data_IF_900918944128
#
_entry.id   IF_900918944128
#
_cell.length_a   1.000
_cell.length_b   1.000
_cell.length_c   1.000
_cell.angle_alpha   90.00
_cell.angle_beta   90.00
_cell.angle_gamma   90.00
#
_symmetry.space_group_name_H-M   'P 1'
#
loop_
_entity.id
_entity.type
_entity.pdbx_description
1 polymer ?
#
# COMPACT_ATOMS: atom_id res chain seq x y z
N UNK A 1 12.61 1.76 -10.92
CA UNK A 1 11.40 1.94 -12.50
C UNK A 1 11.89 3.14 -13.00
N UNK A 2 12.35 4.33 -12.68
CA UNK A 2 12.87 4.91 -13.90
C UNK A 2 14.25 4.58 -14.53
N UNK A 3 15.29 4.07 -14.00
CA UNK A 3 16.15 3.33 -14.56
C UNK A 3 16.01 2.14 -15.86
N UNK A 4 14.90 1.84 -15.63
CA UNK A 4 14.29 0.46 -16.64
C UNK A 4 13.28 1.12 -17.60
N UNK A 5 12.85 2.70 -17.36
CA UNK A 5 12.62 3.13 -18.29
C UNK A 5 13.08 4.49 -19.07
N UNK A 6 14.11 4.37 -18.76
CA UNK A 6 15.47 5.10 -18.99
C UNK A 6 14.78 6.73 -19.25
N UNK A 7 13.92 7.07 -17.52
CA UNK A 7 13.64 8.16 -17.68
C UNK A 7 14.12 8.93 -16.92
N UNK A 8 14.61 10.21 -17.36
CA UNK A 8 15.94 11.21 -15.59
C UNK A 8 14.48 11.79 -14.97
N UNK A 9 15.06 11.76 -13.37
CA UNK A 9 14.57 12.22 -12.60
C UNK A 9 13.82 13.50 -13.03
N UNK A 10 14.47 14.94 -13.37
CA UNK A 10 13.83 15.80 -13.71
C UNK A 10 12.35 15.74 -14.81
N UNK A 11 12.29 14.81 -15.64
CA UNK A 11 10.98 14.22 -15.81
C UNK A 11 9.86 14.28 -15.23
N UNK A 12 10.34 13.90 -14.02
CA UNK A 12 8.84 13.96 -13.25
C UNK A 12 8.06 14.87 -12.77
N UNK A 13 6.70 14.74 -13.40
CA UNK A 13 5.99 16.01 -12.81
C UNK A 13 5.10 16.03 -11.23
N UNK A 14 5.27 14.83 -10.33
CA UNK A 14 4.54 14.36 -9.30
C UNK A 14 5.09 13.12 -8.69
N UNK A 15 5.46 13.85 -6.85
CA UNK A 15 5.79 12.18 -5.88
C UNK A 15 5.11 12.77 -5.18
N UNK A 16 4.41 11.25 -5.26
CA UNK A 16 3.50 10.94 -3.68
C UNK A 16 4.10 9.68 -3.12
N UNK A 17 4.39 10.02 -1.67
CA UNK A 17 4.95 8.81 -0.71
C UNK A 17 3.82 8.60 0.27
N UNK A 18 3.33 7.37 0.34
CA UNK A 18 2.16 6.51 1.17
C UNK A 18 3.20 5.96 1.92
N UNK A 19 3.17 6.76 3.39
CA UNK A 19 4.15 6.30 4.52
C UNK A 19 2.85 6.64 5.80
N UNK A 20 3.61 5.95 6.89
CA UNK A 20 2.63 6.31 8.37
C UNK A 20 3.93 6.54 9.08
N UNK A 21 5.23 6.32 8.59
CA UNK A 21 5.96 6.33 9.50
C UNK A 21 7.44 7.56 8.88
N UNK A 22 6.72 8.76 8.49
CA UNK A 22 7.18 9.89 7.94
C UNK A 22 8.99 9.71 8.29
N UNK A 23 9.47 10.67 7.50
CA UNK A 23 10.64 11.41 7.96
C UNK A 23 10.82 11.94 9.02
N UNK A 24 9.55 13.11 8.85
CA UNK A 24 9.36 13.80 10.02
C UNK A 24 7.64 14.54 9.40
N UNK A 25 7.30 15.16 10.64
CA UNK A 25 5.96 15.42 10.53
C UNK A 25 5.84 16.79 9.38
N UNK A 26 7.09 17.50 9.32
CA UNK A 26 7.70 18.96 8.74
C UNK A 26 9.04 18.96 8.27
N UNK A 27 9.20 18.61 7.08
CA UNK A 27 8.57 18.77 5.67
C UNK A 27 7.96 17.28 5.26
N UNK A 28 7.32 17.06 4.14
CA UNK A 28 6.82 15.79 3.61
C UNK A 28 8.14 15.16 3.57
N UNK A 29 8.22 13.83 3.68
CA UNK A 29 9.06 12.66 3.06
C UNK A 29 9.10 12.88 1.60
N UNK A 30 7.84 13.03 0.84
CA UNK A 30 7.67 13.45 -0.85
C UNK A 30 8.82 14.57 -0.80
N UNK A 31 9.52 15.40 -0.16
CA UNK A 31 9.81 16.45 -0.31
C UNK A 31 11.44 16.46 -0.51
N UNK A 32 11.95 15.18 0.79
CA UNK A 32 13.18 14.85 0.98
C UNK A 32 13.52 13.83 -0.21
N UNK A 33 12.42 12.87 -0.46
CA UNK A 33 12.16 11.73 -1.97
C UNK A 33 12.85 13.01 -3.16
N UNK A 34 12.16 13.99 -3.56
CA UNK A 34 12.13 15.06 -4.40
C UNK A 34 13.58 15.30 -4.50
N UNK A 35 14.40 15.73 -3.50
CA UNK A 35 15.65 16.85 -3.41
C UNK A 35 16.77 15.42 -3.31
N UNK A 36 16.43 14.07 -2.92
CA UNK A 36 17.33 13.30 -2.84
C UNK A 36 17.35 12.58 -4.71
N UNK A 37 16.72 12.42 -5.26
CA UNK A 37 15.94 11.89 -6.33
C UNK A 37 17.06 13.16 -7.84
N UNK A 38 16.38 14.35 -7.35
CA UNK A 38 17.21 15.50 -8.24
C UNK A 38 15.72 15.55 -9.09
N UNK A 39 14.79 15.53 -8.72
CA UNK A 39 13.32 15.42 -9.71
C UNK A 39 13.00 16.83 -9.21
N UNK A 40 13.93 18.08 -9.75
CA UNK A 40 13.60 19.12 -9.94
C UNK A 40 12.18 19.77 -9.94
N UNK A 41 11.13 19.40 -10.74
CA UNK A 41 10.15 20.32 -11.33
C UNK A 41 9.11 19.45 -11.38
N UNK A 42 9.36 18.21 -9.92
CA UNK A 42 8.11 17.29 -9.55
C UNK A 42 7.41 18.56 -8.02
N UNK A 43 6.35 18.30 -7.83
CA UNK A 43 5.36 18.60 -7.09
C UNK A 43 5.00 17.24 -6.32
N UNK A 44 4.51 17.21 -4.74
CA UNK A 44 4.06 16.65 -3.94
C UNK A 44 4.12 16.22 -2.81
N UNK A 45 3.96 15.37 -2.27
CA UNK A 45 2.77 15.20 -0.65
C UNK A 45 3.28 13.68 -0.30
N UNK A 46 2.90 13.95 0.85
CA UNK A 46 2.74 12.73 1.87
C UNK A 46 1.18 12.29 2.04
N UNK A 47 0.81 10.71 1.81
CA UNK A 47 -0.19 10.01 2.14
C UNK A 47 -0.51 9.23 2.92
N UNK A 48 -0.97 9.77 4.07
CA UNK A 48 -1.09 9.02 5.71
C UNK A 48 -2.93 7.90 5.19
N UNK A 49 -2.41 6.94 4.76
CA UNK A 49 -3.54 5.47 4.72
C UNK A 49 -3.11 4.24 5.53
N UNK A 50 -2.17 4.40 6.44
CA UNK A 50 -1.61 2.99 6.85
C UNK A 50 -1.33 2.65 5.78
N UNK A 51 -1.53 1.33 6.36
CA UNK A 51 -1.28 0.17 5.18
C UNK A 51 -2.76 0.01 3.51
N UNK A 52 -2.96 0.24 4.13
CA UNK A 52 -4.15 1.06 2.45
C UNK A 52 -3.47 2.00 1.66
N UNK A 53 -2.81 2.93 2.63
CA UNK A 53 -1.86 3.87 2.18
C UNK A 53 -1.91 3.83 0.72
N UNK A 54 -1.04 2.86 -0.02
CA UNK A 54 -0.76 2.27 -1.62
C UNK A 54 -1.77 2.87 -2.93
N UNK A 55 -2.57 1.94 -1.62
CA UNK A 55 -4.54 1.38 -2.86
C UNK A 55 -4.38 2.71 -2.85
N UNK A 56 -4.93 3.61 -1.67
CA UNK A 56 -5.92 4.75 -1.87
C UNK A 56 -4.44 6.17 -2.54
N UNK A 57 -2.99 5.43 -2.60
CA UNK A 57 -2.30 6.34 -3.25
C UNK A 57 -2.20 6.28 -4.70
N UNK A 58 -2.72 4.83 -5.26
CA UNK A 58 -2.25 4.59 -7.05
C UNK A 58 -3.84 5.24 -7.50
N UNK A 59 -5.09 5.26 -6.52
CA UNK A 59 -6.36 6.23 -7.05
C UNK A 59 -5.67 7.44 -7.15
N UNK A 60 -5.45 8.30 -5.89
CA UNK A 60 -5.00 10.01 -6.19
C UNK A 60 -3.72 9.92 -7.40
N UNK A 61 -2.99 9.41 -7.36
CA UNK A 61 -2.04 8.78 -8.78
C UNK A 61 -2.57 8.85 -9.79
N UNK A 62 -3.27 8.02 -10.12
CA UNK A 62 -4.32 7.45 -11.58
C UNK A 62 -4.86 8.45 -11.42
N UNK A 63 -6.14 9.26 -10.89
CA UNK A 63 -6.91 10.50 -11.53
C UNK A 63 -5.92 11.49 -11.75
N UNK A 64 -4.71 11.96 -10.86
CA UNK A 64 -3.95 12.98 -11.64
C UNK A 64 -3.27 12.72 -12.92
N UNK A 65 -3.33 11.32 -13.40
CA UNK A 65 -2.73 11.28 -14.56
C UNK A 65 -3.54 11.63 -15.48
N UNK A 66 -4.82 10.79 -15.53
CA UNK A 66 -5.91 10.69 -16.05
C UNK A 66 -6.44 11.95 -16.67
N UNK A 67 -6.18 13.44 -15.54
CA UNK A 67 -6.92 14.42 -15.91
C UNK A 67 -5.50 15.72 -16.30
N UNK A 68 -4.59 14.94 -16.58
CA UNK A 68 -3.42 15.26 -17.05
C UNK A 68 -2.95 16.46 -16.22
N UNK A 69 -3.03 16.42 -14.86
CA UNK A 69 -2.04 16.96 -13.71
C UNK A 69 -0.79 16.70 -13.47
N UNK A 70 -0.70 15.20 -14.02
CA UNK A 70 1.13 14.71 -13.76
C UNK A 70 0.62 13.61 -15.07
N UNK A 71 2.19 14.16 -15.83
CA UNK A 71 2.41 12.95 -16.67
C UNK A 71 2.87 11.49 -16.67
N UNK A 72 3.76 11.76 -15.96
CA UNK A 72 4.81 11.17 -14.83
C UNK A 72 4.90 11.46 -13.34
N UNK A 73 3.87 10.58 -12.98
CA UNK A 73 3.83 10.37 -11.13
C UNK A 73 4.75 8.72 -10.47
N UNK A 74 5.59 9.04 -9.35
CA UNK A 74 6.01 8.48 -9.05
C UNK A 74 5.21 8.12 -7.22
N UNK A 75 4.84 6.92 -7.58
CA UNK A 75 3.95 6.74 -6.18
C UNK A 75 5.17 5.81 -5.54
N UNK A 76 5.32 6.04 -4.17
CA UNK A 76 6.15 5.30 -3.05
C UNK A 76 5.19 4.90 -2.10
N UNK A 77 5.06 3.16 -2.14
CA UNK A 77 5.02 2.95 -0.48
C UNK A 77 5.82 2.57 0.08
N UNK A 78 6.16 2.72 1.49
CA UNK A 78 7.40 2.55 2.05
C UNK A 78 6.98 2.69 3.81
N UNK A 79 7.58 1.88 4.58
CA UNK A 79 7.19 2.36 6.12
C UNK A 79 8.63 2.06 6.73
N UNK A 80 9.28 2.38 8.14
CA UNK A 80 10.53 2.30 8.99
C UNK A 80 9.93 1.49 10.00
N UNK A 81 8.74 0.62 10.19
CA UNK A 81 8.31 0.28 11.45
C UNK A 81 9.02 -0.45 12.54
N UNK A 82 10.14 -0.59 12.29
CA UNK A 82 10.83 -0.80 13.46
C UNK A 82 10.89 0.61 13.89
N UNK A 83 10.83 1.85 14.01
CA UNK A 83 11.10 3.08 14.67
C UNK A 83 9.71 3.08 15.59
N UNK A 84 8.79 2.54 14.94
CA UNK A 84 7.62 2.12 15.95
C UNK A 84 6.69 1.18 16.58
N UNK A 85 7.76 -0.13 16.49
CA UNK A 85 7.62 -1.03 16.95
C UNK A 85 8.20 -0.79 18.76
N UNK A 86 7.26 -1.73 19.42
CA UNK A 86 7.86 -2.16 20.64
C UNK A 86 8.48 -3.29 20.47
N UNK A 87 9.95 -3.16 21.11
CA UNK A 87 10.73 -4.23 20.95
C UNK A 87 10.35 -5.49 21.98
N UNK A 88 9.69 -4.81 23.05
CA UNK A 88 9.27 -6.01 24.55
C UNK A 88 7.89 -6.56 23.94
N UNK A 89 7.47 -5.79 23.06
CA UNK A 89 5.56 -6.37 22.73
C UNK A 89 6.07 -7.39 21.56
N UNK A 90 6.17 -9.01 22.12
CA UNK A 90 6.05 -9.99 20.99
C UNK A 90 5.27 -9.99 19.50
N UNK A 91 4.11 -9.30 20.15
CA UNK A 91 2.92 -9.53 19.67
C UNK A 91 2.79 -8.43 18.34
N UNK A 92 3.61 -7.73 18.16
CA UNK A 92 3.72 -6.58 17.14
C UNK A 92 5.08 -6.88 16.62
N UNK A 93 6.38 -7.52 17.66
CA UNK A 93 7.46 -7.11 17.11
C UNK A 93 8.12 -8.51 15.72
N UNK A 94 7.20 -9.07 15.90
CA UNK A 94 7.47 -10.24 14.67
C UNK A 94 6.61 -10.02 13.82
N UNK A 95 6.12 -9.26 13.33
CA UNK A 95 5.31 -8.99 12.34
C UNK A 95 5.93 -8.00 11.36
N UNK A 96 6.19 -6.75 11.89
CA UNK A 96 6.83 -5.48 10.90
C UNK A 96 7.97 -5.47 10.16
N UNK A 97 8.47 -5.08 9.33
CA UNK A 97 9.41 -4.75 8.87
C UNK A 97 9.80 -3.32 8.14
N UNK A 98 10.54 -3.08 7.89
CA UNK A 98 11.07 -1.69 6.89
C UNK A 98 11.24 -2.34 5.28
N UNK A 99 10.55 -1.47 4.38
CA UNK A 99 10.93 -1.47 3.43
C UNK A 99 10.22 -0.44 2.47
N UNK A 100 10.85 -0.08 1.35
CA UNK A 100 9.94 0.77 0.63
C UNK A 100 9.76 -0.27 -1.08
N UNK A 101 9.05 0.31 -2.10
CA UNK A 101 8.39 -0.17 -3.30
C UNK A 101 7.75 0.93 -3.48
N UNK A 102 8.30 1.10 -5.16
CA UNK A 102 7.67 2.32 -6.05
C UNK A 102 7.08 2.10 -7.17
N UNK A 103 5.87 2.44 -7.66
CA UNK A 103 5.88 2.73 -9.27
C UNK A 103 5.85 4.03 -10.19
N UNK A 104 5.86 3.55 -11.16
CA UNK A 104 6.26 4.79 -12.10
C UNK A 104 4.71 5.10 -13.03
N UNK A 105 3.83 5.74 -12.66
CA UNK A 105 2.59 5.73 -13.65
C UNK A 105 2.87 7.09 -14.88
N UNK A 106 2.23 6.30 -15.47
CA UNK A 106 2.09 7.29 -16.68
C UNK A 106 0.65 6.86 -17.87
N UNK A 107 0.10 7.91 -18.54
CA UNK A 107 -0.43 7.19 -19.33
C UNK A 107 -0.30 6.77 -20.48
N UNK A 108 -1.78 5.65 -20.75
CA UNK A 108 -0.96 4.27 -21.38
C UNK A 108 -2.21 4.83 -23.01
N UNK A 109 -2.24 4.12 -23.98
CA UNK A 109 -3.11 4.84 -25.31
C UNK A 109 -4.16 3.55 -25.17
N UNK A 110 -3.69 2.49 -24.69
CA UNK A 110 -4.69 1.33 -24.93
C UNK A 110 -5.70 1.39 -23.47
N UNK A 111 -6.81 1.94 -23.71
CA UNK A 111 -7.58 2.34 -22.47
C UNK A 111 -8.02 0.99 -22.05
N UNK A 112 -7.75 -0.20 -22.18
CA UNK A 112 -8.03 -1.72 -21.89
C UNK A 112 -6.95 -2.02 -21.03
N UNK A 113 -6.34 -1.55 -20.88
CA UNK A 113 -5.31 -1.96 -19.72
C UNK A 113 -4.71 -0.80 -18.93
N UNK A 114 -4.22 -0.51 -17.73
CA UNK A 114 -3.59 -0.16 -16.71
C UNK A 114 -4.75 -0.45 -15.29
N UNK A 115 -5.05 1.16 -15.04
CA UNK A 115 -6.03 0.89 -13.95
C UNK A 115 -7.23 1.21 -14.48
N UNK A 116 -8.13 0.02 -14.09
CA UNK A 116 -9.44 0.07 -14.72
C UNK A 116 -10.57 0.70 -13.76
N UNK A 117 -10.71 0.17 -12.47
CA UNK A 117 -11.56 0.45 -11.07
C UNK A 117 -10.99 0.32 -9.96
N UNK A 118 -11.60 0.93 -9.01
CA UNK A 118 -11.32 0.93 -7.59
C UNK A 118 -12.48 1.14 -6.61
N UNK A 119 -12.60 0.33 -5.79
CA UNK A 119 -13.58 0.30 -4.28
C UNK A 119 -12.59 0.55 -3.21
N UNK A 120 -13.11 1.30 -2.48
CA UNK A 120 -12.60 2.10 -1.01
C UNK A 120 -13.62 2.41 0.26
N UNK A 121 -13.55 1.78 0.78
CA UNK A 121 -14.36 1.49 2.55
C UNK A 121 -13.68 2.51 3.46
N UNK A 122 -14.07 2.96 4.81
CA UNK A 122 -13.48 3.29 5.78
C UNK A 122 -14.52 2.92 6.86
N UNK A 123 -14.18 2.77 7.65
CA UNK A 123 -14.95 2.67 9.05
C UNK A 123 -14.05 3.30 10.38
N UNK A 124 -14.26 4.05 10.81
CA UNK A 124 -13.60 5.10 12.00
C UNK A 124 -13.88 4.35 13.65
N UNK A 125 -14.77 3.56 13.43
CA UNK A 125 -15.07 3.21 14.80
C UNK A 125 -13.70 2.18 15.31
N UNK A 126 -12.94 1.60 14.22
CA UNK A 126 -11.78 1.09 14.76
C UNK A 126 -10.44 1.51 14.76
N UNK A 127 -10.66 3.08 15.49
CA UNK A 127 -9.56 4.00 15.29
C UNK A 127 -8.55 3.31 16.69
N UNK A 128 -9.04 3.19 17.82
CA UNK A 128 -8.90 2.38 18.64
C UNK A 128 -7.94 0.62 18.54
N UNK A 129 -8.17 0.31 17.34
CA UNK A 129 -8.04 -1.14 17.32
C UNK A 129 -6.25 -1.26 16.63
N UNK A 130 -5.96 0.01 16.43
CA UNK A 130 -4.28 0.22 15.59
C UNK A 130 -3.86 0.99 15.26
N UNK A 131 -3.44 2.06 16.40
CA UNK A 131 -3.07 3.51 16.54
C UNK A 131 -1.67 3.28 17.13
N UNK A 132 -1.04 4.49 17.48
CA UNK A 132 0.43 4.89 17.86
C UNK A 132 -0.87 5.67 18.99
N UNK A 133 -0.52 5.49 20.73
CA UNK A 133 -1.28 6.73 21.14
C UNK A 133 -0.57 8.09 21.44
N UNK A 134 0.64 7.90 21.44
CA UNK A 134 1.19 9.68 21.29
C UNK A 134 2.36 9.92 20.37
N UNK A 135 2.78 10.95 20.21
CA UNK A 135 3.40 11.94 19.02
C UNK A 135 3.02 12.60 18.41
N UNK A 136 1.30 12.69 18.54
CA UNK A 136 0.19 13.29 17.86
C UNK A 136 -0.16 14.69 18.46
N UNK A 137 -1.00 15.51 17.45
CA UNK A 137 -1.65 17.01 18.29
C UNK A 137 -2.52 16.13 19.69
N UNK A 138 -2.96 14.88 19.31
CA UNK A 138 -4.19 14.42 21.02
C UNK A 138 -3.39 14.32 22.28
N UNK A 139 -2.09 14.35 21.89
CA UNK A 139 -0.95 13.67 23.09
C UNK A 139 0.51 13.97 22.34
N UNK A 140 0.60 15.12 22.41
CA UNK A 140 2.04 15.62 22.33
C UNK A 140 3.48 14.67 22.94
N UNK A 141 4.82 14.36 22.27
CA UNK A 141 5.70 14.22 23.23
C UNK A 141 5.91 14.44 24.67
N UNK A 142 6.50 13.78 25.68
CA UNK A 142 6.22 14.45 27.07
C UNK A 142 7.60 13.44 27.76
N UNK A 143 7.97 13.26 28.23
CA UNK A 143 8.48 12.77 28.89
C UNK A 143 7.96 11.68 29.98
N UNK A 144 6.73 11.67 30.35
CA UNK A 144 5.61 11.13 30.87
C UNK A 144 5.46 10.07 29.65
N UNK A 145 4.92 10.43 28.75
CA UNK A 145 4.72 9.67 27.28
C UNK A 145 5.54 8.51 26.79
N UNK A 146 7.33 8.86 26.66
CA UNK A 146 8.00 8.29 27.05
C UNK A 146 8.53 7.01 27.89
N UNK A 147 8.14 7.60 29.07
CA UNK A 147 8.27 6.84 29.68
C UNK A 147 7.37 5.39 30.41
N UNK A 148 6.32 5.72 29.82
CA UNK A 148 5.12 5.28 29.40
C UNK A 148 5.53 3.93 28.23
N UNK A 149 6.22 4.59 27.40
CA UNK A 149 6.42 3.52 25.93
C UNK A 149 4.78 3.63 24.81
N UNK A 150 4.30 5.11 25.00
CA UNK A 150 3.34 5.39 24.05
C UNK A 150 3.45 5.83 23.16
N UNK A 151 4.69 5.93 22.42
CA UNK A 151 5.26 6.45 21.39
C UNK A 151 5.28 4.99 20.25
N UNK A 152 4.66 4.09 20.43
CA UNK A 152 4.82 2.34 19.75
C UNK A 152 3.23 2.00 19.22
N UNK A 153 3.52 1.54 18.21
CA UNK A 153 2.08 0.75 17.73
C UNK A 153 1.68 0.13 18.29
N UNK A 154 0.14 -0.06 19.01
CA UNK A 154 -0.48 -0.77 19.65
C UNK A 154 -1.58 -1.24 18.69
N UNK A 155 -1.76 -2.36 19.11
CA UNK A 155 -3.20 -3.38 17.70
C UNK A 155 -3.46 -4.45 19.18
N UNK A 156 -5.21 -4.77 18.76
CA UNK A 156 -5.80 -5.55 18.85
C UNK A 156 -5.80 -6.47 17.74
N UNK A 157 -5.14 -7.24 17.84
CA UNK A 157 -4.75 -8.41 16.86
C UNK A 157 -6.17 -9.14 16.35
N UNK A 158 -7.13 -9.37 17.66
CA UNK A 158 -8.02 -10.30 16.97
C UNK A 158 -9.08 -9.27 16.59
N UNK A 159 -9.08 -8.17 16.80
CA UNK A 159 -10.37 -7.22 16.00
C UNK A 159 -9.73 -6.77 14.54
N UNK A 160 -8.75 -6.47 14.58
CA UNK A 160 -7.77 -6.63 13.22
C UNK A 160 -8.00 -7.52 12.30
N UNK A 161 -7.93 -8.73 12.62
CA UNK A 161 -7.51 -10.04 12.19
C UNK A 161 -9.15 -10.08 11.01
N UNK A 162 -9.56 -10.13 11.90
CA UNK A 162 -11.21 -9.99 11.52
C UNK A 162 -11.77 -9.28 10.75
N UNK A 163 -11.67 -7.81 11.08
CA UNK A 163 -11.57 -6.83 10.36
C UNK A 163 -11.29 -6.95 8.70
N UNK A 164 -9.36 -7.29 9.18
CA UNK A 164 -9.09 -7.21 8.07
C UNK A 164 -9.48 -8.43 6.88
N UNK A 165 -10.28 -9.59 7.24
CA UNK A 165 -10.71 -10.79 6.30
C UNK A 165 -12.07 -10.39 6.08
N UNK A 166 -12.38 -9.44 6.36
CA UNK A 166 -13.46 -9.29 5.92
C UNK A 166 -13.68 -8.09 5.20
N UNK A 167 -13.01 -7.26 5.32
CA UNK A 167 -13.09 -5.55 4.86
C UNK A 167 -12.02 -6.04 3.52
N UNK A 168 -11.01 -6.77 2.73
CA UNK A 168 -10.31 -7.21 2.34
C UNK A 168 -11.04 -8.09 1.27
N UNK A 169 -11.66 -9.43 1.39
CA UNK A 169 -12.58 -10.00 0.61
C UNK A 169 -13.72 -9.35 0.44
N UNK A 170 -14.54 -8.57 0.71
CA UNK A 170 -15.55 -7.23 0.46
C UNK A 170 -15.00 -6.46 -0.74
N UNK A 171 -13.81 -5.87 -0.40
CA UNK A 171 -13.49 -4.78 -1.21
C UNK A 171 -13.22 -5.62 -2.71
N UNK A 172 -12.46 -7.10 -2.74
CA UNK A 172 -11.97 -7.74 -3.66
C UNK A 172 -13.48 -8.59 -4.62
N UNK A 173 -14.25 -8.73 -4.01
CA UNK A 173 -15.68 -9.33 -4.55
C UNK A 173 -16.24 -8.33 -5.14
N UNK A 174 -16.95 -7.27 -4.24
CA UNK A 174 -17.31 -5.94 -5.05
C UNK A 174 -16.45 -5.58 -6.10
N UNK A 175 -15.73 -4.97 -5.80
CA UNK A 175 -14.70 -4.46 -7.29
C UNK A 175 -14.78 -5.62 -8.61
N UNK A 176 -14.83 -6.83 -8.30
CA UNK A 176 -14.86 -7.83 -9.13
C UNK A 176 -16.13 -8.10 -9.83
N UNK A 177 -17.22 -7.95 -9.30
CA UNK A 177 -18.73 -8.40 -9.62
C UNK A 177 -18.71 -6.56 -9.93
N UNK A 178 -18.53 -5.61 -10.05
CA UNK A 178 -18.59 -4.36 -10.64
C UNK A 178 -18.02 -4.15 -11.88
N UNK A 179 -16.68 -5.33 -12.38
CA UNK A 179 -16.14 -5.19 -13.75
C UNK A 179 -16.67 -6.56 -14.11
N UNK A 180 -17.93 -7.20 -14.12
CA UNK A 180 -18.09 -8.82 -14.61
C UNK A 180 -17.05 -9.77 -14.78
N UNK A 181 -16.20 -9.44 -13.89
CA UNK A 181 -15.07 -10.43 -13.68
C UNK A 181 -15.31 -11.70 -12.94
N UNK A 182 -14.91 -12.91 -12.98
CA UNK A 182 -15.30 -14.34 -12.27
C UNK A 182 -14.11 -14.40 -11.71
N UNK A 183 -14.02 -14.64 -10.35
CA UNK A 183 -12.90 -14.92 -9.40
C UNK A 183 -11.58 -15.52 -9.97
N UNK A 184 -12.40 -16.85 -10.91
CA UNK A 184 -11.43 -17.96 -11.51
C UNK A 184 -10.46 -17.39 -12.79
N UNK A 185 -11.21 -15.94 -13.15
CA UNK A 185 -10.57 -15.41 -14.50
C UNK A 185 -9.74 -14.00 -14.13
N UNK A 186 -9.14 -14.12 -12.68
CA UNK A 186 -7.75 -12.99 -11.97
C UNK A 186 -7.00 -14.25 -12.57
N UNK A 187 -5.80 -13.15 -12.82
CA UNK A 187 -4.42 -14.14 -13.01
C UNK A 187 -3.60 -14.19 -11.42
N UNK A 188 -4.11 -13.04 -11.16
CA UNK A 188 -3.10 -12.67 -9.77
C UNK A 188 -3.95 -12.08 -8.92
N UNK A 189 -4.31 -12.32 -7.48
CA UNK A 189 -4.45 -11.67 -6.21
C UNK A 189 -3.21 -10.94 -5.77
N UNK A 190 -3.24 -9.46 -5.74
CA UNK A 190 -1.94 -9.03 -4.76
C UNK A 190 -2.58 -8.75 -3.59
N UNK A 191 -2.46 -9.35 -2.50
CA UNK A 191 -2.79 -8.60 -1.02
C UNK A 191 -1.91 -7.58 -0.37
N UNK A 192 -2.33 -6.98 0.55
CA UNK A 192 -1.65 -6.38 1.10
C UNK A 192 -0.63 -7.52 2.31
N UNK A 193 0.13 -7.65 2.87
CA UNK A 193 0.96 -8.56 3.22
C UNK A 193 1.42 -7.87 4.88
N UNK A 194 -0.10 -8.54 5.35
CA UNK A 194 -0.67 -7.95 6.55
C UNK A 194 0.44 -9.17 7.73
N UNK A 195 -0.34 -10.59 7.39
CA UNK A 195 0.21 -11.78 8.03
C UNK A 195 0.01 -13.11 7.00
N UNK A 196 0.00 -14.22 6.88
CA UNK A 196 -0.15 -15.10 6.15
C UNK A 196 -1.58 -15.70 6.56
N UNK A 197 -1.70 -15.56 7.62
CA UNK A 197 -3.17 -16.24 7.78
C UNK A 197 -4.22 -15.14 7.68
N UNK A 198 -4.28 -14.03 7.20
CA UNK A 198 -5.06 -13.13 6.83
C UNK A 198 -4.82 -13.82 5.65
N UNK A 199 -4.35 -13.95 4.64
CA UNK A 199 -3.92 -13.64 3.16
C UNK A 199 -4.65 -15.11 2.53
N UNK A 200 -4.45 -16.05 3.48
CA UNK A 200 -5.39 -17.13 3.07
C UNK A 200 -6.05 -17.44 3.60
N UNK A 201 -6.61 -17.02 4.64
CA UNK A 201 -8.52 -16.74 4.72
C UNK A 201 -8.92 -15.95 3.59
N UNK A 202 -8.64 -14.77 3.28
CA UNK A 202 -8.92 -13.95 2.12
C UNK A 202 -9.16 -14.71 0.85
N UNK A 203 -7.96 -15.58 0.64
CA UNK A 203 -7.99 -16.56 -0.28
C UNK A 203 -8.61 -17.52 -0.72
N UNK A 204 -8.88 -17.84 0.44
CA UNK A 204 -10.00 -18.91 0.85
C UNK A 204 -11.58 -18.55 0.70
N UNK A 205 -11.97 -17.22 1.46
CA UNK A 205 -13.17 -16.63 1.33
C UNK A 205 -13.34 -16.47 -0.40
N UNK A 206 -12.95 -16.04 -0.60
CA UNK A 206 -12.92 -15.85 -2.81
C UNK A 206 -12.68 -17.26 -2.86
N UNK A 207 -12.72 -18.08 -2.89
CA UNK A 207 -12.66 -19.23 -3.33
C UNK A 207 -11.06 -19.57 -4.32
N UNK A 208 -10.03 -18.53 -3.95
CA UNK A 208 -8.94 -18.87 -5.01
C UNK A 208 -7.60 -19.27 -4.44
N UNK A 209 -7.30 -20.41 -5.24
CA UNK A 209 -6.05 -21.06 -5.32
C UNK A 209 -5.07 -20.28 -4.35
N UNK A 210 -4.25 -20.38 -3.81
CA UNK A 210 -2.61 -19.60 -3.11
C UNK A 210 -1.67 -19.52 -4.64
N UNK A 211 -1.89 -20.48 -5.25
CA UNK A 211 -0.92 -20.30 -6.62
C UNK A 211 -0.93 -19.38 -7.72
N UNK A 212 -2.13 -18.43 -7.27
CA UNK A 212 -2.73 -17.07 -7.73
C UNK A 212 -2.53 -15.63 -6.96
N UNK A 213 -2.06 -16.51 -5.52
CA UNK A 213 -1.81 -15.17 -4.56
C UNK A 213 -0.16 -14.54 -4.55
N UNK A 214 -0.21 -13.48 -4.94
CA UNK A 214 1.24 -12.91 -4.46
C UNK A 214 1.81 -13.08 -3.14
N UNK A 215 2.70 -13.82 -2.37
CA UNK A 215 3.11 -14.06 -0.88
C UNK A 215 4.57 -13.79 -1.30
N UNK A 216 5.23 -12.75 -0.63
CA UNK A 216 6.55 -12.74 -0.47
C UNK A 216 6.42 -12.03 1.47
N UNK A 217 5.56 -12.12 2.23
CA UNK A 217 5.61 -12.05 3.38
C UNK A 217 6.46 -12.84 4.36
N UNK A 218 7.56 -13.92 4.13
CA UNK A 218 8.32 -14.86 4.46
C UNK A 218 9.84 -14.08 4.17
N UNK A 219 9.88 -13.21 3.43
CA UNK A 219 11.50 -12.35 3.92
C UNK A 219 11.25 -10.86 3.95
N UNK A 220 10.05 -10.33 4.07
CA UNK A 220 9.90 -8.66 4.77
C UNK A 220 9.10 -8.71 5.78
N UNK A 221 8.42 -9.52 6.16
CA UNK A 221 7.19 -8.95 7.15
C UNK A 221 6.31 -8.06 6.23
N UNK A 222 5.63 -7.36 7.47
CA UNK A 222 4.90 -6.76 6.70
C UNK A 222 5.47 -5.16 6.97
N UNK A 223 5.55 -4.81 5.64
CA UNK A 223 6.32 -3.30 5.61
C UNK A 223 5.00 -2.59 5.14
N UNK A 224 4.06 -2.35 5.76
CA UNK A 224 2.66 -1.38 5.93
C UNK A 224 2.47 -1.12 4.48
N UNK A 225 2.81 0.05 4.07
CA UNK A 225 2.45 0.63 2.67
C UNK A 225 3.42 0.03 1.57
N UNK A 226 4.60 -0.43 2.15
CA UNK A 226 5.17 -1.03 0.98
C UNK A 226 5.04 -2.78 0.04
N UNK A 227 3.69 -2.92 1.00
CA UNK A 227 3.90 -4.54 1.05
C UNK A 227 3.63 -4.65 -0.35
N UNK A 228 2.19 -4.12 -1.09
CA UNK A 228 2.13 -4.34 -2.58
C UNK A 228 3.07 -3.89 -3.36
N UNK A 229 3.78 -2.79 -3.71
CA UNK A 229 4.44 -2.49 -4.34
C UNK A 229 5.92 -3.13 -4.33
N UNK A 230 6.02 -3.39 -3.37
CA UNK A 230 7.50 -4.63 -3.23
C UNK A 230 7.38 -5.90 -3.59
N UNK A 231 5.61 -6.38 -3.75
CA UNK A 231 5.43 -7.48 -4.17
C UNK A 231 5.28 -7.47 -5.53
N UNK A 232 4.37 -6.10 -6.54
CA UNK A 232 4.60 -6.26 -7.76
C UNK A 232 5.46 -6.19 -8.27
N UNK A 233 6.76 -5.52 -7.76
CA UNK A 233 8.30 -4.97 -8.20
C UNK A 233 9.02 -6.79 -8.63
N UNK A 234 8.53 -7.32 -7.38
CA UNK A 234 9.60 -8.47 -7.86
C UNK A 234 8.79 -9.79 -8.24
N UNK A 235 7.45 -10.00 -8.46
CA UNK A 235 6.46 -10.47 -9.61
C UNK A 235 6.92 -10.30 -10.88
N UNK A 236 7.10 -8.87 -10.96
CA UNK A 236 7.48 -8.41 -12.46
C UNK A 236 8.92 -8.49 -12.79
N UNK A 237 9.68 -9.11 -11.70
CA UNK A 237 11.19 -8.66 -12.40
C UNK A 237 11.50 -10.57 -12.21
N UNK A 238 10.39 -11.12 -11.68
CA UNK A 238 10.60 -12.26 -12.07
C UNK A 238 10.09 -13.04 -13.20
N UNK A 239 9.59 -12.52 -13.96
CA UNK A 239 8.59 -12.50 -15.34
C UNK A 239 7.49 -13.20 -15.17
N UNK A 240 6.77 -12.95 -14.13
CA UNK A 240 5.48 -13.74 -13.49
C UNK A 240 4.54 -13.08 -14.19
N UNK A 241 4.16 -11.77 -14.60
CA UNK A 241 3.20 -10.84 -15.29
C UNK A 241 3.41 -11.23 -16.53
N UNK A 242 2.24 -11.38 -17.29
CA UNK A 242 1.54 -11.23 -18.76
C UNK A 242 0.99 -10.32 -19.01
N UNK A 243 1.19 -9.38 -20.20
CA UNK A 243 0.82 -8.56 -20.38
C UNK A 243 -0.88 -8.62 -20.87
N UNK A 244 -1.96 -7.99 -20.03
CA UNK A 244 -3.42 -7.97 -20.21
C UNK A 244 -3.80 -8.70 -18.74
N UNK A 245 -2.87 -9.41 -18.28
CA UNK A 245 -2.82 -10.28 -17.05
C UNK A 245 -4.16 -9.37 -15.77
N UNK A 246 -5.10 -10.29 -15.56
CA UNK A 246 -6.37 -9.57 -14.78
C UNK A 246 -5.63 -9.58 -12.99
N UNK A 247 -5.63 -8.47 -13.06
CA UNK A 247 -5.25 -8.21 -10.89
C UNK A 247 -6.09 -7.84 -10.49
N UNK A 248 -6.14 -8.44 -9.43
CA UNK A 248 -7.10 -7.33 -7.95
C UNK A 248 -5.70 -7.40 -6.79
N UNK A 249 -5.92 -5.84 -6.81
CA UNK A 249 -4.83 -5.55 -5.75
C UNK A 249 -6.22 -5.55 -4.39
N UNK A 250 -5.19 -5.73 -3.26
CA UNK A 250 -6.20 -5.55 -2.31
C UNK A 250 -5.23 -5.30 -1.19
N UNK A 251 -6.25 -4.48 0.20
CA UNK A 251 -5.31 -3.48 1.57
C UNK A 251 -6.59 -3.54 2.64
N UNK A 252 -6.15 -3.95 3.37
CA UNK A 252 -6.65 -3.03 4.41
C UNK A 252 -5.44 -2.42 5.50
N UNK A 253 -5.70 -1.56 6.71
CA UNK A 253 -5.11 -0.46 7.34
C UNK A 253 -6.07 -0.64 8.45
N UNK A 254 -5.06 0.42 9.27
CA UNK A 254 -5.92 1.03 10.52
C UNK A 254 -6.72 2.50 9.74
N UNK A 255 -7.02 2.74 10.68
CA UNK A 255 -8.61 3.38 10.42
C UNK A 255 -10.02 3.26 10.55
N UNK A 256 -10.48 1.81 10.78
CA UNK A 256 -10.16 0.71 9.49
C UNK A 256 -10.27 1.78 8.43
N UNK A 257 -9.36 1.47 7.65
CA UNK A 257 -9.58 1.27 6.04
C UNK A 257 -9.27 0.04 5.16
N UNK A 258 -10.35 -0.27 4.09
CA UNK A 258 -10.41 -1.36 3.54
C UNK A 258 -10.32 -0.62 1.91
N UNK A 259 -8.92 -0.91 0.91
CA UNK A 259 -9.27 -0.95 -0.71
C UNK A 259 -8.93 -1.82 -1.95
N UNK A 260 -10.00 -2.45 -2.57
CA UNK A 260 -9.40 -2.79 -3.89
C UNK A 260 -9.14 -1.58 -5.09
N UNK A 261 -8.07 -2.56 -6.37
CA UNK A 261 -7.96 -1.97 -7.44
C UNK A 261 -7.87 -3.24 -8.29
N UNK A 262 -9.08 -2.93 -9.18
CA UNK A 262 -8.60 -3.75 -10.96
C UNK A 262 -8.05 -3.17 -11.39
N UNK A 263 -7.56 -4.27 -12.13
CA UNK A 263 -6.36 -3.74 -13.17
C UNK A 263 -5.77 -4.60 -14.19
N UNK A 264 -5.48 -4.49 -15.37
CA UNK A 264 -4.80 -4.89 -15.81
C UNK A 264 -3.56 -4.83 -16.37
N UNK A 265 -2.40 -5.62 -16.43
CA UNK A 265 -1.27 -5.63 -16.63
C UNK A 265 -0.52 -4.95 -17.67
N UNK A 266 -0.12 -3.92 -17.97
CA UNK A 266 0.20 -2.73 -19.20
C UNK A 266 1.56 -2.66 -19.27
N UNK A 267 2.67 -3.61 -19.07
CA UNK A 267 3.92 -3.86 -18.95
C UNK A 267 4.32 -4.84 -19.49
N UNK A 268 4.89 -4.92 -20.94
CA UNK A 268 5.58 -6.16 -21.43
C UNK A 268 6.96 -6.37 -21.11
#
# INVERSE_FOLDING_TARGET
>A
CLDARGIAPAALDCIIVATMTPDRLCPSTAAVVQRKLGAIHAWGFDLAGACSGFVYGLIVATKLVETGAARRLLLCGGDRMSSVVNPKDRATSVLFGDGAGTVLIEPVEDESVGILDHVCHMNGEGELSLYIPAGGSVEPASAASVAESRHYIVQDGSAVFKAAVIGMAEVTEEILKRNDVAVADLAWLVPHQANRRIIEAVAKRLGLGLDRVIINLDRYGNTVGATIPIALSEWNERGRFTYGDRLALSAFGAGFTAGSIYLRWAIA
#
